data_IF_978500485883
#
_entry.id   IF_978500485883
#
_cell.length_a   1.000
_cell.length_b   1.000
_cell.length_c   1.000
_cell.angle_alpha   90.00
_cell.angle_beta   90.00
_cell.angle_gamma   90.00
#
_symmetry.space_group_name_H-M   'P 1'
#
loop_
_entity.id
_entity.type
_entity.pdbx_description
1 polymer ?
#
# COMPACT_ATOMS: atom_id res chain seq x y z
N UNK A 1 -27.47 -5.56 -5.87
CA UNK A 1 -26.17 -5.63 -6.42
C UNK A 1 -25.86 -4.11 -6.44
N UNK A 2 -24.37 -4.22 -6.52
CA UNK A 2 -23.66 -3.18 -6.26
C UNK A 2 -23.43 -2.07 -7.98
N UNK A 3 -24.18 -1.38 -8.14
CA UNK A 3 -23.43 -0.86 -9.89
C UNK A 3 -21.92 -0.83 -10.21
N UNK A 4 -21.31 -1.47 -10.73
CA UNK A 4 -20.04 -1.03 -10.78
C UNK A 4 -19.69 0.03 -12.06
N UNK A 5 -20.98 0.21 -12.93
CA UNK A 5 -20.28 1.52 -13.92
C UNK A 5 -19.38 2.55 -13.81
N UNK A 6 -18.43 2.52 -14.35
CA UNK A 6 -17.26 3.59 -14.21
C UNK A 6 -17.60 4.94 -14.39
N UNK A 7 -17.93 5.38 -13.40
CA UNK A 7 -18.04 7.06 -14.12
C UNK A 7 -16.78 8.08 -14.53
N UNK A 8 -16.54 8.17 -16.07
CA UNK A 8 -15.18 8.24 -16.49
C UNK A 8 -15.41 10.24 -16.09
N UNK A 9 -16.20 10.98 -15.80
CA UNK A 9 -16.20 12.31 -15.47
C UNK A 9 -15.47 12.32 -13.64
N UNK A 10 -16.02 11.57 -12.78
CA UNK A 10 -15.54 11.68 -11.58
C UNK A 10 -13.83 11.08 -11.31
N UNK A 11 -13.93 9.72 -12.30
CA UNK A 11 -12.43 9.26 -12.78
C UNK A 11 -11.90 10.33 -12.86
N UNK A 12 -11.84 11.60 -13.85
CA UNK A 12 -10.74 12.00 -14.65
C UNK A 12 -10.68 13.57 -13.48
N UNK A 13 -11.75 13.78 -12.27
CA UNK A 13 -11.81 14.83 -11.19
C UNK A 13 -10.81 14.50 -10.34
N UNK A 14 -10.86 12.96 -10.00
CA UNK A 14 -9.48 12.42 -9.11
C UNK A 14 -8.30 12.16 -9.40
N UNK A 15 -8.77 11.98 -10.71
CA UNK A 15 -7.05 12.10 -11.15
C UNK A 15 -6.05 13.30 -11.26
N UNK A 16 -6.98 13.73 -11.60
CA UNK A 16 -6.36 15.73 -11.60
C UNK A 16 -6.08 15.96 -10.25
N UNK A 17 -7.23 15.74 -9.16
CA UNK A 17 -6.79 16.11 -7.48
C UNK A 17 -5.51 15.16 -7.24
N UNK A 18 -5.51 14.08 -7.71
CA UNK A 18 -4.19 13.39 -7.37
C UNK A 18 -2.68 13.96 -7.84
N UNK A 19 -3.11 14.23 -8.92
CA UNK A 19 -1.57 14.97 -9.53
C UNK A 19 -1.19 16.66 -8.60
N UNK A 20 -2.37 17.13 -8.66
CA UNK A 20 -2.07 18.40 -7.82
C UNK A 20 -1.53 18.04 -6.23
N UNK A 21 -2.10 17.24 -5.75
CA UNK A 21 -1.67 16.70 -4.35
C UNK A 21 -0.54 16.09 -4.47
N UNK A 22 0.57 15.83 -5.56
CA UNK A 22 1.77 14.98 -5.46
C UNK A 22 1.16 13.22 -5.10
N UNK A 23 0.45 12.80 -5.22
CA UNK A 23 -0.28 11.24 -4.77
C UNK A 23 -0.01 10.45 -5.68
N UNK A 24 0.84 9.48 -5.65
CA UNK A 24 1.05 8.33 -6.38
C UNK A 24 0.13 7.01 -5.56
N UNK A 25 -0.49 6.88 -6.72
CA UNK A 25 -1.60 5.47 -6.52
C UNK A 25 -0.65 4.39 -6.73
N UNK A 26 -0.61 3.79 -6.12
CA UNK A 26 0.17 1.81 -6.69
C UNK A 26 -0.92 1.27 -7.40
N UNK A 27 -0.18 0.57 -8.06
CA UNK A 27 -1.01 -0.29 -8.84
C UNK A 27 -1.36 -1.60 -8.33
N UNK A 28 -2.16 -2.48 -9.02
CA UNK A 28 -2.34 -3.64 -8.38
C UNK A 28 -1.40 -4.32 -8.21
N UNK A 29 -0.83 -4.70 -9.39
CA UNK A 29 1.08 -5.35 -9.70
C UNK A 29 1.82 -5.36 -8.47
N UNK A 30 1.89 -3.61 -8.02
CA UNK A 30 2.52 -2.77 -6.91
C UNK A 30 2.06 -3.45 -5.82
N UNK A 31 0.65 -3.53 -5.60
CA UNK A 31 0.18 -4.08 -4.47
C UNK A 31 0.43 -5.41 -4.17
N UNK A 32 0.53 -6.05 -5.28
CA UNK A 32 0.10 -7.71 -5.29
C UNK A 32 1.84 -8.08 -4.65
N UNK A 33 2.95 -7.62 -5.15
CA UNK A 33 4.52 -7.73 -4.88
C UNK A 33 5.41 -6.32 -4.87
N UNK A 34 4.77 -5.92 -3.33
CA UNK A 34 5.42 -4.84 -3.26
C UNK A 34 6.92 -4.55 -3.26
N UNK A 35 7.61 -5.40 -3.00
CA UNK A 35 8.83 -5.70 -2.85
C UNK A 35 9.72 -5.49 -4.01
N UNK A 36 9.05 -5.89 -4.62
CA UNK A 36 9.78 -6.26 -6.35
C UNK A 36 9.43 -5.35 -7.25
N UNK A 37 8.01 -4.11 -6.86
CA UNK A 37 7.80 -3.34 -7.86
C UNK A 37 7.65 -1.69 -7.28
N UNK A 38 7.56 -1.68 -6.08
CA UNK A 38 7.67 -0.50 -5.40
C UNK A 38 8.90 0.26 -5.45
N UNK A 39 8.45 1.53 -6.60
CA UNK A 39 9.96 2.24 -6.93
C UNK A 39 10.57 3.19 -5.82
N UNK A 40 11.79 2.95 -6.23
CA UNK A 40 12.78 3.47 -4.94
C UNK A 40 12.49 4.16 -4.10
N UNK A 41 12.35 5.58 -4.86
CA UNK A 41 11.85 6.46 -3.99
C UNK A 41 10.66 6.96 -2.96
N UNK A 42 9.81 5.70 -3.82
CA UNK A 42 8.68 5.32 -2.23
C UNK A 42 9.22 4.63 -1.26
N UNK A 43 10.21 3.63 -1.47
CA UNK A 43 10.81 2.67 -0.37
C UNK A 43 11.57 3.98 0.53
N UNK A 44 12.18 4.57 0.08
CA UNK A 44 12.86 5.62 0.92
C UNK A 44 11.83 6.88 1.32
N UNK A 45 11.04 7.14 1.16
CA UNK A 45 9.92 7.41 1.82
C UNK A 45 9.18 7.13 2.71
N UNK A 46 9.10 5.69 3.00
CA UNK A 46 8.46 4.77 3.56
C UNK A 46 9.50 4.85 4.60
N UNK A 47 10.73 4.96 4.54
CA UNK A 47 11.32 4.61 5.84
C UNK A 47 12.17 5.70 6.96
N UNK A 48 11.02 6.84 6.61
CA UNK A 48 10.79 8.07 7.04
C UNK A 48 9.54 8.38 7.64
N UNK A 49 8.25 7.42 7.00
CA UNK A 49 6.83 7.48 7.41
C UNK A 49 6.62 6.79 8.46
N UNK A 50 6.02 6.99 9.51
CA UNK A 50 5.08 6.19 10.50
C UNK A 50 4.23 5.73 10.09
N UNK A 51 4.11 4.37 10.73
CA UNK A 51 2.91 3.36 10.38
C UNK A 51 1.48 4.14 9.81
N UNK A 52 1.39 4.91 11.04
CA UNK A 52 0.16 5.73 11.06
C UNK A 52 -0.29 7.12 10.77
N UNK A 53 0.87 7.54 10.39
CA UNK A 53 0.74 8.95 9.27
C UNK A 53 0.00 9.11 8.52
N UNK A 54 -0.55 10.18 8.42
CA UNK A 54 -1.56 10.61 7.04
C UNK A 54 -0.87 11.06 6.01
N UNK A 55 0.07 9.96 5.41
CA UNK A 55 1.39 10.09 4.35
C UNK A 55 0.62 9.57 3.33
N UNK A 56 0.32 10.06 1.80
CA UNK A 56 0.26 9.13 0.56
C UNK A 56 1.02 7.80 0.19
N UNK A 57 2.08 7.89 0.80
CA UNK A 57 3.13 7.07 0.68
C UNK A 57 2.43 5.42 1.49
N UNK A 58 2.04 5.52 2.47
CA UNK A 58 1.53 4.69 2.90
C UNK A 58 0.36 3.39 2.02
N UNK A 59 -0.02 4.08 1.20
CA UNK A 59 -0.93 3.50 -0.28
C UNK A 59 -0.31 2.42 -0.76
N UNK A 60 1.35 2.75 -0.69
CA UNK A 60 1.82 1.27 -1.04
C UNK A 60 2.37 0.00 0.14
N UNK A 61 1.56 0.20 0.94
CA UNK A 61 1.50 -0.78 2.52
C UNK A 61 0.31 -1.29 2.45
N UNK A 62 -1.13 -0.83 1.89
CA UNK A 62 -2.01 -1.65 2.09
C UNK A 62 -1.86 -3.02 1.41
N UNK A 63 -1.05 -4.31 2.25
CA UNK A 63 -0.44 -5.70 2.19
C UNK A 63 -0.67 -6.28 3.24
N UNK A 64 -0.70 -7.48 3.41
CA UNK A 64 -0.33 -8.41 4.05
C UNK A 64 1.11 -8.52 4.58
N UNK A 65 2.19 -8.36 3.93
CA UNK A 65 3.52 -8.36 3.48
C UNK A 65 4.24 -6.63 4.68
N UNK A 66 3.66 -6.49 5.74
CA UNK A 66 4.19 -5.16 6.15
C UNK A 66 5.46 -5.33 7.12
N UNK A 67 6.31 -4.67 6.98
CA UNK A 67 7.11 -4.87 8.40
C UNK A 67 6.47 -4.44 9.58
N UNK A 68 6.35 -4.98 10.63
CA UNK A 68 5.70 -4.15 11.92
C UNK A 68 6.64 -3.87 12.72
N UNK A 69 7.10 -2.67 12.41
CA UNK A 69 7.54 -1.35 12.69
C UNK A 69 6.73 -0.35 12.78
N UNK A 70 6.70 0.53 13.88
CA UNK A 70 6.21 1.88 14.42
C UNK A 70 6.50 2.75 13.03
N UNK A 71 7.60 2.95 12.75
CA UNK A 71 8.19 3.76 11.95
C UNK A 71 9.34 3.27 10.92
N UNK A 72 9.03 3.82 9.94
CA UNK A 72 10.52 3.22 8.64
C UNK A 72 10.47 1.75 7.55
N UNK A 73 9.37 0.92 8.38
CA UNK A 73 8.87 -0.36 7.92
C UNK A 73 8.99 -0.36 6.42
N UNK A 74 9.49 -1.59 5.65
CA UNK A 74 9.02 -1.66 4.26
C UNK A 74 8.08 -3.06 4.29
N UNK A 75 8.76 -3.93 3.67
CA UNK A 75 8.22 -4.95 3.09
C UNK A 75 8.44 -6.14 3.93
N UNK A 76 8.02 -7.37 4.60
CA UNK A 76 8.27 -8.66 5.62
C UNK A 76 7.81 -9.78 4.70
N UNK A 77 7.62 -10.70 5.30
CA UNK A 77 6.87 -11.61 5.28
C UNK A 77 5.60 -11.77 5.67
N UNK A 78 4.80 -12.02 5.12
CA UNK A 78 2.83 -12.78 5.78
C UNK A 78 3.21 -12.67 6.97
N UNK A 79 2.65 -12.06 8.31
CA UNK A 79 1.89 -11.99 9.54
C UNK A 79 1.51 -13.72 9.73
N UNK A 80 2.09 -14.27 9.55
CA UNK A 80 1.92 -15.96 9.90
C UNK A 80 2.04 -16.41 11.45
N UNK A 81 0.99 -16.89 12.28
CA UNK A 81 1.19 -17.56 12.95
C UNK A 81 1.03 -19.49 12.92
N UNK A 82 2.36 -19.84 12.85
CA UNK A 82 1.60 -21.17 12.93
C UNK A 82 1.39 -21.89 13.74
N UNK A 83 0.41 -23.06 13.99
CA UNK A 83 -0.23 -23.86 15.25
C UNK A 83 0.24 -24.92 15.01
N UNK A 84 0.65 -25.16 16.35
CA UNK A 84 1.73 -26.74 16.70
C UNK A 84 0.89 -27.72 16.29
N UNK A 85 0.97 -28.92 15.32
CA UNK A 85 0.18 -30.20 14.98
C UNK A 85 -0.42 -30.59 16.47
N UNK A 86 0.38 -30.58 17.53
CA UNK A 86 -0.20 -31.03 18.45
C UNK A 86 -1.43 -30.84 19.42
N UNK A 87 -1.84 -29.45 18.85
CA UNK A 87 -3.38 -28.94 19.08
C UNK A 87 -4.25 -28.80 17.88
N UNK A 88 -4.11 -29.24 16.81
CA UNK A 88 -5.19 -29.61 15.94
C UNK A 88 -5.37 -31.21 15.74
#
# INVERSE_FOLDING_TARGET
MIDLTVNEKQLKNSVEMAKERNILIPTFKQMRDPDKYTPAKMKEKLKTTGLWDVDPANLFRITWKNEPKKSGGLFGEVSTMEFPSEFT
#
